data_IF_671841771837
#
_entry.id   IF_671841771837
#
_cell.length_a   1.000
_cell.length_b   1.000
_cell.length_c   1.000
_cell.angle_alpha   90.00
_cell.angle_beta   90.00
_cell.angle_gamma   90.00
#
_symmetry.space_group_name_H-M   'P 1'
#
loop_
_entity.id
_entity.type
_entity.pdbx_description
1 polymer ?
#
# COMPACT_ATOMS: atom_id res chain seq x y z
N UNK A 1 -13.74 -43.58 13.56
CA UNK A 1 -13.78 -41.92 14.70
C UNK A 1 -15.34 -42.08 14.77
N UNK A 2 -16.18 -41.73 16.07
CA UNK A 2 -17.42 -40.86 15.87
C UNK A 2 -17.59 -40.02 15.22
N UNK A 3 -16.73 -39.04 16.30
CA UNK A 3 -16.48 -37.70 15.41
C UNK A 3 -15.50 -36.78 15.62
N UNK A 4 -15.55 -35.95 14.92
CA UNK A 4 -14.05 -35.45 14.58
C UNK A 4 -14.25 -34.13 14.45
N UNK A 5 -12.66 -33.24 14.82
CA UNK A 5 -12.90 -31.93 14.17
C UNK A 5 -11.42 -31.55 14.03
N UNK A 6 -11.59 -30.92 12.78
CA UNK A 6 -10.79 -31.04 11.72
C UNK A 6 -10.14 -29.42 11.51
N UNK A 7 -9.32 -29.03 10.98
CA UNK A 7 -8.85 -28.01 10.47
C UNK A 7 -8.48 -28.05 9.20
N UNK A 8 -8.97 -27.34 7.96
CA UNK A 8 -8.83 -27.62 6.21
C UNK A 8 -7.72 -25.74 6.50
N UNK A 9 -6.59 -26.44 5.92
CA UNK A 9 -6.09 -25.03 4.95
C UNK A 9 -6.12 -25.34 3.24
N UNK A 10 -6.85 -24.77 1.91
CA UNK A 10 -6.31 -25.11 0.78
C UNK A 10 -5.69 -24.09 -0.17
N UNK A 11 -5.25 -24.59 -0.49
CA UNK A 11 -4.14 -24.13 -1.60
C UNK A 11 -4.69 -23.34 -2.67
N UNK A 12 -5.93 -23.38 -3.00
CA UNK A 12 -6.90 -22.46 -4.33
C UNK A 12 -7.35 -21.05 -2.93
N UNK A 13 -7.26 -21.01 -1.76
CA UNK A 13 -6.89 -20.16 -0.59
C UNK A 13 -5.56 -19.42 -0.74
N UNK A 14 -4.88 -20.07 -0.70
CA UNK A 14 -3.19 -19.04 -0.92
C UNK A 14 -2.91 -18.88 -2.36
N UNK A 15 -3.44 -19.50 -3.36
CA UNK A 15 -3.00 -19.04 -5.13
C UNK A 15 -4.03 -18.06 -4.78
N UNK A 16 -5.16 -17.02 -4.55
CA UNK A 16 -6.06 -16.14 -4.36
C UNK A 16 -5.32 -14.99 -3.68
N UNK A 17 -4.80 -15.23 -2.42
CA UNK A 17 -3.88 -14.69 -1.85
C UNK A 17 -2.86 -14.02 -2.38
N UNK A 18 -1.65 -15.30 -3.04
CA UNK A 18 -0.55 -14.87 -4.19
C UNK A 18 -1.39 -13.95 -4.90
N UNK A 19 -2.21 -13.84 -6.14
CA UNK A 19 -2.70 -13.04 -7.15
C UNK A 19 -3.35 -11.91 -6.80
N UNK A 20 -3.57 -11.40 -5.52
CA UNK A 20 -3.55 -10.20 -4.98
C UNK A 20 -2.19 -9.60 -4.19
N UNK A 21 -1.63 -10.24 -3.49
CA UNK A 21 0.00 -9.71 -3.28
C UNK A 21 0.45 -9.44 -4.92
N UNK A 22 0.36 -9.85 -5.76
CA UNK A 22 0.88 -10.00 -7.34
C UNK A 22 0.77 -8.80 -7.87
N UNK A 23 -0.67 -8.41 -7.68
CA UNK A 23 -1.40 -7.32 -8.48
C UNK A 23 -1.17 -6.05 -7.81
N UNK A 24 -0.79 -6.04 -6.46
CA UNK A 24 -0.30 -4.87 -5.36
C UNK A 24 1.18 -4.54 -5.85
N UNK A 25 1.79 -5.95 -6.06
CA UNK A 25 3.29 -5.59 -6.17
C UNK A 25 3.40 -4.57 -7.73
N UNK A 26 2.56 -5.49 -8.67
CA UNK A 26 2.32 -4.94 -10.14
C UNK A 26 2.33 -3.61 -10.48
N UNK A 27 1.19 -2.85 -9.32
CA UNK A 27 0.93 -1.59 -9.02
C UNK A 27 2.23 -1.12 -8.57
N UNK A 28 2.55 -1.29 -7.49
CA UNK A 28 3.90 -0.36 -6.76
C UNK A 28 5.24 -0.32 -7.51
N UNK A 29 5.07 -1.21 -8.55
CA UNK A 29 6.17 -1.60 -9.57
C UNK A 29 6.04 -0.38 -10.98
N UNK A 30 4.76 -0.35 -10.80
CA UNK A 30 4.51 1.04 -11.61
C UNK A 30 4.68 2.32 -11.26
N UNK A 31 4.71 2.58 -10.10
CA UNK A 31 4.79 3.96 -9.93
C UNK A 31 6.02 4.05 -9.29
N UNK A 32 6.80 2.70 -8.85
CA UNK A 32 8.25 2.52 -8.84
C UNK A 32 8.97 3.17 -10.19
N UNK A 33 8.48 2.73 -11.47
CA UNK A 33 8.97 3.19 -12.54
C UNK A 33 9.08 4.68 -13.24
N UNK A 34 7.62 5.25 -12.75
CA UNK A 34 7.00 6.69 -12.73
C UNK A 34 8.19 7.86 -12.24
N UNK A 35 8.44 7.07 -11.06
CA UNK A 35 9.91 8.16 -10.20
C UNK A 35 10.95 7.66 -10.37
N UNK A 36 11.47 6.60 -11.10
CA UNK A 36 12.43 6.32 -11.58
C UNK A 36 12.59 7.15 -13.03
N UNK A 37 12.06 7.57 -14.40
CA UNK A 37 11.45 8.44 -15.29
C UNK A 37 11.99 9.87 -14.41
N UNK A 38 11.69 10.29 -13.53
CA UNK A 38 11.67 11.63 -13.28
C UNK A 38 13.11 11.73 -12.32
N UNK A 39 14.06 10.88 -12.33
CA UNK A 39 15.48 11.10 -11.76
C UNK A 39 16.35 11.09 -12.47
N UNK A 40 17.56 12.14 -12.23
CA UNK A 40 18.37 11.83 -12.91
C UNK A 40 19.73 11.54 -12.96
N UNK A 41 19.81 10.38 -11.43
CA UNK A 41 21.15 9.76 -11.14
C UNK A 41 20.50 8.15 -10.54
N UNK A 42 20.69 7.53 -12.11
CA UNK A 42 19.83 6.31 -12.41
C UNK A 42 20.77 4.91 -12.32
N UNK A 43 20.70 4.37 -11.17
CA UNK A 43 21.71 3.23 -11.04
C UNK A 43 20.96 2.03 -12.26
N UNK A 44 21.35 1.92 -13.91
CA UNK A 44 20.69 1.07 -14.27
C UNK A 44 21.15 -0.34 -13.85
N UNK A 45 21.94 -0.87 -12.85
CA UNK A 45 22.26 -2.25 -12.58
C UNK A 45 20.94 -2.79 -11.25
N UNK A 46 21.02 -1.39 -10.51
CA UNK A 46 19.80 -1.59 -9.61
C UNK A 46 18.68 -1.94 -10.08
N UNK A 47 18.26 -0.97 -11.07
CA UNK A 47 16.96 -0.95 -11.77
C UNK A 47 16.76 -2.80 -12.89
N UNK A 48 17.83 -2.91 -13.20
CA UNK A 48 17.51 -3.90 -13.96
C UNK A 48 17.47 -5.42 -13.08
N UNK A 49 18.12 -5.48 -11.74
CA UNK A 49 18.25 -6.74 -10.64
C UNK A 49 16.41 -6.24 -10.33
N UNK A 50 16.25 -5.43 -9.62
CA UNK A 50 14.66 -4.93 -9.55
C UNK A 50 13.91 -5.88 -10.61
N UNK A 51 13.81 -5.03 -11.84
CA UNK A 51 12.73 -5.73 -12.76
C UNK A 51 13.05 -6.88 -12.98
N UNK A 52 14.55 -7.68 -13.59
CA UNK A 52 14.60 -8.95 -13.54
C UNK A 52 13.57 -9.99 -12.43
N UNK A 53 13.89 -9.79 -11.07
CA UNK A 53 13.54 -10.04 -9.81
C UNK A 53 12.12 -10.30 -10.12
N UNK A 54 11.06 -9.34 -10.44
CA UNK A 54 9.65 -9.12 -10.56
C UNK A 54 9.32 -10.00 -11.60
N UNK A 55 9.74 -9.84 -12.96
CA UNK A 55 9.93 -10.67 -14.00
C UNK A 55 9.65 -12.38 -13.67
N UNK A 56 10.62 -12.79 -12.47
CA UNK A 56 10.61 -14.07 -12.31
C UNK A 56 9.40 -14.35 -11.72
N UNK A 57 8.93 -13.64 -10.54
CA UNK A 57 8.02 -13.85 -9.67
C UNK A 57 6.43 -13.96 -10.79
N UNK A 58 6.44 -12.98 -11.65
CA UNK A 58 5.40 -12.83 -12.79
C UNK A 58 4.95 -13.79 -13.59
N UNK A 59 6.65 -14.39 -14.13
CA UNK A 59 6.33 -16.13 -14.98
C UNK A 59 5.77 -17.06 -13.40
N UNK A 60 6.03 -17.27 -12.23
CA UNK A 60 5.52 -18.12 -11.41
C UNK A 60 3.97 -18.21 -11.67
N UNK A 61 3.78 -16.64 -11.61
CA UNK A 61 2.21 -17.14 -11.70
C UNK A 61 1.67 -17.69 -13.18
N UNK A 62 2.08 -17.81 -14.18
CA UNK A 62 1.28 -18.40 -15.22
C UNK A 62 1.29 -20.08 -14.91
N UNK A 63 2.41 -20.83 -13.93
CA UNK A 63 2.72 -22.01 -14.04
C UNK A 63 2.18 -22.23 -12.69
N UNK A 64 1.50 -21.67 -11.54
CA UNK A 64 1.39 -21.88 -10.35
C UNK A 64 0.55 -22.87 -10.01
N UNK A 65 -0.13 -23.81 -10.75
CA UNK A 65 -0.60 -24.86 -10.37
C UNK A 65 -0.05 -25.86 -10.51
N UNK A 66 1.23 -26.00 -11.25
CA UNK A 66 1.82 -26.68 -11.55
C UNK A 66 3.36 -26.87 -10.44
N UNK A 67 3.48 -25.90 -9.86
CA UNK A 67 4.37 -26.16 -8.55
C UNK A 67 4.25 -27.11 -7.72
N UNK A 68 5.16 -27.64 -6.42
CA UNK A 68 4.64 -28.19 -5.58
C UNK A 68 4.75 -27.39 -4.15
N UNK A 69 3.95 -27.42 -3.17
CA UNK A 69 3.39 -26.52 -1.66
C UNK A 69 4.87 -25.99 -1.23
N UNK A 70 6.19 -26.99 -1.77
CA UNK A 70 7.25 -26.05 -0.99
C UNK A 70 7.83 -24.90 -1.76
N UNK A 71 7.76 -25.06 -3.02
CA UNK A 71 8.39 -24.10 -4.14
C UNK A 71 7.38 -22.93 -4.29
N UNK A 72 6.06 -23.07 -3.89
CA UNK A 72 4.55 -22.01 -3.71
C UNK A 72 5.04 -21.41 -2.52
N UNK A 73 5.12 -21.75 -1.15
CA UNK A 73 5.43 -21.03 0.18
C UNK A 73 6.01 -20.67 0.00
N UNK A 74 7.66 -21.23 -0.41
CA UNK A 74 8.85 -20.10 -0.83
C UNK A 74 8.53 -18.66 -1.57
N UNK A 75 7.90 -19.05 -2.42
CA UNK A 75 7.70 -17.66 -3.65
C UNK A 75 6.79 -17.07 -2.81
N UNK A 76 5.71 -17.68 -2.09
CA UNK A 76 4.61 -15.93 -1.97
C UNK A 76 5.35 -15.40 0.03
N UNK A 77 5.83 -16.07 0.21
CA UNK A 77 6.95 -15.60 1.43
C UNK A 77 7.80 -14.56 1.16
N UNK A 78 7.99 -14.81 -0.56
CA UNK A 78 8.82 -13.30 -0.83
C UNK A 78 8.39 -12.02 -1.63
N UNK A 79 7.42 -12.34 -1.09
CA UNK A 79 6.17 -11.70 -2.18
C UNK A 79 6.44 -9.91 -1.20
N UNK A 80 5.67 -9.97 0.16
CA UNK A 80 5.29 -8.98 1.14
C UNK A 80 7.06 -8.09 1.38
N UNK A 81 8.17 -9.31 1.51
CA UNK A 81 9.26 -8.64 1.36
C UNK A 81 9.65 -7.95 0.35
N UNK A 82 9.38 -8.40 -0.92
CA UNK A 82 9.48 -7.37 -2.36
C UNK A 82 8.65 -6.04 -2.28
N UNK A 83 7.50 -6.27 -2.00
CA UNK A 83 6.74 -5.13 -1.60
C UNK A 83 7.22 -3.82 -0.98
N UNK A 84 7.67 -4.36 0.54
CA UNK A 84 8.40 -3.08 1.43
C UNK A 84 9.76 -2.93 0.83
N UNK A 85 10.11 -3.84 0.20
CA UNK A 85 11.74 -3.33 -0.68
C UNK A 85 11.84 -1.97 -1.70
N UNK A 86 10.57 -2.50 -2.67
CA UNK A 86 10.14 -1.05 -3.46
C UNK A 86 9.64 -0.24 -3.16
N UNK A 87 8.58 -0.37 -2.06
CA UNK A 87 8.25 1.25 -1.57
C UNK A 87 8.93 1.84 -0.64
N UNK A 88 10.19 1.18 -0.05
CA UNK A 88 10.84 1.77 0.64
C UNK A 88 12.21 2.03 -0.52
N UNK A 89 12.19 1.85 -1.57
CA UNK A 89 13.15 2.60 -2.70
C UNK A 89 12.65 3.68 -2.89
N UNK A 90 10.79 3.67 -3.29
CA UNK A 90 10.13 4.80 -3.93
C UNK A 90 10.54 5.90 -3.06
N UNK A 91 10.39 6.10 -1.76
CA UNK A 91 10.99 6.56 -0.69
C UNK A 91 11.81 7.06 -0.68
N UNK A 92 13.08 6.36 -0.87
CA UNK A 92 14.71 6.70 -0.88
C UNK A 92 14.81 7.89 -2.23
N UNK A 93 14.38 7.55 -3.40
CA UNK A 93 13.99 8.14 -4.45
C UNK A 93 13.27 9.48 -4.72
N UNK A 94 12.47 9.49 -4.48
CA UNK A 94 11.21 10.85 -3.79
C UNK A 94 12.27 11.72 -2.78
N UNK A 95 12.85 11.34 -2.21
CA UNK A 95 13.98 11.78 -1.16
C UNK A 95 15.21 12.78 -2.12
N UNK A 96 15.99 11.73 -2.47
CA UNK A 96 16.45 12.30 -3.83
C UNK A 96 16.27 13.33 -4.36
N UNK A 97 14.83 13.04 -5.27
CA UNK A 97 14.11 14.34 -6.14
C UNK A 97 14.00 15.56 -4.61
N UNK A 98 13.73 15.69 -3.65
CA UNK A 98 12.93 16.56 -3.30
C UNK A 98 15.25 17.09 -2.30
N UNK A 99 15.63 16.41 -2.56
CA UNK A 99 17.56 17.07 -2.66
C UNK A 99 17.61 17.54 -3.47
N UNK A 100 17.56 16.81 -4.67
CA UNK A 100 18.05 17.34 -6.17
C UNK A 100 17.27 18.67 -6.25
N UNK A 101 15.55 19.28 -5.87
CA UNK A 101 15.52 20.42 -6.21
C UNK A 101 15.33 21.08 -5.26
N UNK A 102 15.84 21.08 -4.14
CA UNK A 102 16.50 22.00 -3.24
C UNK A 102 17.79 22.74 -3.69
N UNK A 103 18.95 21.87 -3.92
CA UNK A 103 19.72 22.22 -4.32
C UNK A 103 19.23 23.09 -5.71
N UNK A 104 18.37 22.77 -6.57
CA UNK A 104 18.39 23.27 -7.53
C UNK A 104 17.51 25.24 -7.30
N UNK A 105 17.02 25.38 -5.99
CA UNK A 105 16.30 26.14 -5.37
C UNK A 105 17.28 26.95 -5.25
N UNK A 106 18.58 26.22 -4.31
CA UNK A 106 19.57 27.42 -3.60
C UNK A 106 20.50 27.88 -4.63
N UNK A 107 20.94 27.09 -5.70
CA UNK A 107 21.61 27.60 -6.86
C UNK A 107 21.09 28.92 -7.55
N UNK A 108 19.35 28.54 -7.51
CA UNK A 108 18.57 29.72 -8.40
C UNK A 108 18.78 30.88 -7.32
N UNK A 109 18.40 31.08 -6.16
CA UNK A 109 18.31 32.34 -5.38
C UNK A 109 20.02 32.59 -5.16
N UNK A 110 21.02 31.87 -4.88
CA UNK A 110 22.21 32.62 -4.62
C UNK A 110 22.87 33.02 -5.97
N UNK A 111 22.42 32.66 -7.23
CA UNK A 111 22.63 33.33 -8.55
C UNK A 111 21.90 34.66 -8.63
N UNK A 112 20.58 34.72 -8.14
CA UNK A 112 19.95 35.81 -7.97
C UNK A 112 20.77 36.94 -7.00
N UNK A 113 20.82 36.58 -5.63
CA UNK A 113 21.63 37.12 -4.38
C UNK A 113 22.95 37.99 -5.80
N UNK A 114 23.78 37.00 -6.18
CA UNK A 114 25.10 37.88 -6.85
C UNK A 114 24.93 38.60 -7.72
N UNK A 115 23.84 38.29 -8.81
CA UNK A 115 23.15 38.99 -9.52
C UNK A 115 22.95 40.36 -9.39
N UNK A 116 22.03 40.54 -7.65
CA UNK A 116 21.44 41.75 -7.36
C UNK A 116 22.72 42.46 -6.70
N UNK A 117 23.68 42.02 -6.19
CA UNK A 117 24.75 42.42 -5.78
C UNK A 117 25.63 43.03 -7.02
N UNK A 118 26.01 42.58 -7.86
CA UNK A 118 26.77 42.77 -9.13
C UNK A 118 26.07 44.39 -9.95
N UNK A 119 24.67 44.07 -9.69
CA UNK A 119 23.91 45.20 -10.53
C UNK A 119 24.30 46.47 -10.00
N UNK A 120 23.96 46.31 -8.28
CA UNK A 120 24.17 47.47 -7.52
C UNK A 120 25.75 47.80 -7.89
N UNK A 121 27.00 47.39 -7.69
CA UNK A 121 28.16 47.17 -7.82
C UNK A 121 28.53 47.97 -8.87
N UNK A 122 27.82 47.37 -10.54
CA UNK A 122 28.16 47.88 -11.53
C UNK A 122 27.33 49.04 -11.95
N UNK A 123 25.95 49.17 -11.45
CA UNK A 123 25.60 50.29 -11.59
C UNK A 123 26.79 51.85 -10.39
N UNK A 124 26.98 51.31 -9.75
CA UNK A 124 27.61 52.57 -9.26
C UNK A 124 29.05 53.25 -10.04
N UNK A 125 29.53 52.03 -10.31
CA UNK A 125 31.09 52.28 -10.99
C UNK A 125 31.46 52.22 -12.62
N UNK A 126 30.62 51.77 -13.22
CA UNK A 126 29.96 51.55 -15.06
C UNK A 126 28.86 51.70 -14.95
N UNK A 127 27.92 52.71 -15.25
CA UNK A 127 27.01 53.15 -15.58
C UNK A 127 26.88 53.03 -17.31
N UNK A 128 27.51 53.12 -18.13
CA UNK A 128 27.85 52.57 -19.31
C UNK A 128 27.54 51.15 -20.01
N UNK A 129 27.62 50.13 -19.11
CA UNK A 129 27.32 49.29 -19.49
C UNK A 129 25.76 48.71 -19.35
N UNK A 130 24.78 49.76 -20.20
CA UNK A 130 23.51 49.31 -19.98
C UNK A 130 22.82 47.69 -20.38
N UNK A 131 23.49 47.09 -21.71
CA UNK A 131 23.17 45.69 -21.52
C UNK A 131 23.25 45.06 -20.63
N UNK A 132 24.50 45.04 -20.51
CA UNK A 132 25.16 44.12 -18.80
C UNK A 132 24.04 44.29 -17.36
N UNK A 133 24.09 45.47 -17.43
CA UNK A 133 22.97 46.52 -16.38
C UNK A 133 21.25 45.61 -16.62
N UNK A 134 21.12 45.59 -17.87
CA UNK A 134 19.81 44.69 -18.08
C UNK A 134 19.70 43.47 -18.05
N UNK A 135 20.56 42.76 -18.78
CA UNK A 135 20.76 41.25 -18.25
C UNK A 135 21.16 40.90 -17.03
N UNK A 136 21.63 41.56 -16.01
CA UNK A 136 21.67 41.45 -14.66
C UNK A 136 20.16 41.43 -14.13
N UNK A 137 18.93 42.33 -14.31
CA UNK A 137 18.54 42.98 -13.76
C UNK A 137 17.28 42.02 -14.33
N UNK A 138 17.44 41.14 -15.19
CA UNK A 138 16.61 40.05 -16.11
C UNK A 138 17.08 38.72 -14.92
N UNK A 139 18.01 38.44 -14.89
CA UNK A 139 18.71 37.44 -13.89
C UNK A 139 18.41 37.86 -12.32
N UNK A 140 18.19 38.80 -12.15
CA UNK A 140 17.59 39.04 -10.56
C UNK A 140 16.00 39.08 -10.36
N UNK A 141 15.16 39.25 -11.46
CA UNK A 141 13.90 38.91 -11.81
C UNK A 141 13.31 37.36 -11.52
N UNK A 142 14.28 36.35 -11.89
CA UNK A 142 14.18 35.26 -11.86
C UNK A 142 14.06 34.65 -13.18
N UNK A 143 13.67 35.21 -14.45
CA UNK A 143 13.75 35.53 -15.54
C UNK A 143 14.94 33.95 -16.12
N UNK A 144 14.48 32.85 -16.37
CA UNK A 144 15.56 31.80 -16.87
C UNK A 144 15.88 31.83 -18.29
N UNK A 145 17.11 32.75 -18.53
CA UNK A 145 18.00 33.08 -19.18
C UNK A 145 19.16 31.85 -19.11
N UNK A 146 19.48 31.07 -20.10
CA UNK A 146 20.15 29.94 -20.17
C UNK A 146 21.67 30.39 -19.93
N UNK A 147 22.02 32.00 -19.96
CA UNK A 147 23.27 32.32 -19.96
C UNK A 147 23.32 32.51 -18.26
N UNK A 148 22.45 32.85 -17.60
CA UNK A 148 22.51 33.66 -16.15
C UNK A 148 23.94 33.37 -15.92
N UNK A 149 24.98 32.64 -16.11
CA UNK A 149 26.38 31.98 -15.22
C UNK A 149 26.70 32.76 -15.94
N UNK A 150 26.83 33.01 -17.16
CA UNK A 150 27.48 33.58 -18.68
C UNK A 150 27.78 34.96 -18.05
N UNK A 151 26.70 35.81 -17.88
CA UNK A 151 25.92 36.82 -17.43
C UNK A 151 26.97 37.38 -15.81
N UNK A 152 26.68 36.33 -15.34
CA UNK A 152 27.89 36.91 -13.57
C UNK A 152 28.77 36.80 -13.89
N UNK A 153 29.51 35.32 -14.73
CA UNK A 153 31.09 35.56 -15.16
C UNK A 153 31.75 36.82 -15.72
N UNK A 154 31.29 37.52 -16.85
CA UNK A 154 30.99 38.36 -17.77
C UNK A 154 30.72 39.63 -16.32
N UNK A 155 30.50 39.90 -16.21
CA UNK A 155 30.17 41.18 -14.74
C UNK A 155 30.98 40.22 -13.90
N UNK A 156 32.15 39.48 -12.98
CA UNK A 156 32.53 39.18 -12.42
C UNK A 156 34.36 39.65 -12.91
N UNK A 157 34.56 39.41 -14.50
CA UNK A 157 35.48 39.25 -15.20
C UNK A 157 35.33 41.02 -15.16
N UNK A 158 34.35 42.04 -15.52
CA UNK A 158 34.86 43.46 -16.20
C UNK A 158 35.19 44.11 -14.68
N UNK A 159 34.46 43.41 -13.21
CA UNK A 159 34.86 44.07 -12.11
C UNK A 159 36.64 43.79 -11.49
N UNK A 160 36.77 42.59 -12.30
CA UNK A 160 38.08 42.34 -12.01
C UNK A 160 39.14 43.00 -12.74
N UNK A 161 38.95 43.64 -13.94
CA UNK A 161 39.22 44.28 -14.74
C UNK A 161 40.03 45.36 -13.91
N UNK A 162 39.41 46.21 -13.65
CA UNK A 162 39.44 47.48 -12.58
C UNK A 162 40.47 47.52 -12.23
N UNK A 163 41.84 48.61 -12.08
CA UNK A 163 42.46 48.46 -10.87
C UNK A 163 41.50 49.04 -9.29
N UNK A 164 41.61 48.24 -8.50
CA UNK A 164 41.33 48.62 -6.99
C UNK A 164 41.99 49.64 -6.55
N UNK A 165 41.14 51.12 -6.84
CA UNK A 165 41.69 52.58 -6.29
C UNK A 165 40.99 52.53 -4.86
N UNK A 166 41.66 52.00 -4.29
CA UNK A 166 41.03 52.38 -2.57
C UNK A 166 41.56 53.85 -2.44
N UNK A 167 40.35 54.77 -1.79
CA UNK A 167 40.28 55.83 -1.53
C UNK A 167 41.19 55.93 -0.45
N UNK A 168 41.84 57.15 -0.13
CA UNK A 168 42.38 57.30 1.17
C UNK A 168 41.79 57.28 2.47
N UNK A 169 40.84 56.86 2.74
CA UNK A 169 39.85 56.80 3.55
C UNK A 169 39.44 55.13 3.64
N UNK A 170 39.43 54.67 2.66
CA UNK A 170 39.11 53.46 2.94
C UNK A 170 40.26 52.93 3.30
N UNK A 171 41.46 53.13 2.87
CA UNK A 171 42.60 52.57 3.48
C UNK A 171 42.98 53.11 4.85
N UNK A 172 42.39 54.34 5.51
CA UNK A 172 42.37 54.39 6.47
C UNK A 172 41.40 53.75 7.66
N UNK A 173 40.39 53.10 6.65
CA UNK A 173 39.36 52.11 7.41
C UNK A 173 39.58 50.76 7.40
N UNK A 174 40.76 50.37 6.56
CA UNK A 174 40.81 49.09 6.49
C UNK A 174 42.47 48.90 7.81
N UNK A 175 43.06 49.90 8.03
CA UNK A 175 44.18 49.69 9.19
C UNK A 175 43.34 50.01 10.86
N UNK A 176 42.05 50.60 10.59
CA UNK A 176 41.27 50.52 12.07
C UNK A 176 40.64 49.44 11.97
N UNK A 177 40.04 48.99 10.95
CA UNK A 177 39.72 47.44 11.29
C UNK A 177 40.71 46.24 11.37
N UNK A 178 41.84 46.44 11.15
CA UNK A 178 43.05 45.30 11.37
C UNK A 178 43.56 45.62 13.14
N UNK A 179 43.30 47.22 13.22
CA UNK A 179 43.95 47.29 14.68
C UNK A 179 42.49 47.24 16.37
N UNK A 180 41.42 46.98 15.66
CA UNK A 180 40.50 47.18 16.67
C UNK A 180 38.62 46.56 15.72
N UNK A 181 39.11 45.35 15.40
CA UNK A 181 37.21 45.02 15.53
C UNK A 181 37.34 43.82 17.10
N UNK A 182 36.38 44.06 17.86
CA UNK A 182 36.15 43.32 19.09
C UNK A 182 35.42 41.81 18.67
N UNK A 183 36.29 41.17 18.69
CA UNK A 183 36.05 39.89 18.58
C UNK A 183 34.00 39.57 18.79
N UNK A 184 33.70 39.77 19.58
CA UNK A 184 32.35 39.78 19.89
C UNK A 184 31.34 40.44 18.78
N UNK A 185 31.83 41.35 18.10
CA UNK A 185 30.38 41.98 17.71
C UNK A 185 30.75 41.52 16.27
N UNK A 186 32.03 41.15 15.63
CA UNK A 186 31.91 39.72 14.34
C UNK A 186 31.16 38.88 14.97
N UNK A 187 31.50 38.31 16.00
CA UNK A 187 30.63 36.99 16.30
C UNK A 187 28.97 37.48 15.78
N UNK A 188 28.34 38.28 16.36
CA UNK A 188 27.23 38.49 16.21
C UNK A 188 26.46 38.70 14.96
N UNK A 189 27.18 39.28 14.15
CA UNK A 189 26.63 39.41 12.48
C UNK A 189 27.10 38.18 11.99
N UNK A 190 27.48 37.32 12.47
CA UNK A 190 27.96 36.33 11.96
C UNK A 190 26.89 35.00 12.00
N UNK A 191 26.38 35.42 13.76
CA UNK A 191 25.50 34.26 14.07
C UNK A 191 23.74 35.02 13.26
N UNK A 192 24.07 36.20 13.30
CA UNK A 192 22.10 36.24 12.42
C UNK A 192 22.28 36.16 11.04
N UNK A 193 23.75 36.20 10.55
CA UNK A 193 23.62 35.56 8.82
C UNK A 193 23.49 34.01 8.66
N UNK A 194 24.01 33.49 9.48
CA UNK A 194 23.94 32.06 9.65
C UNK A 194 22.50 31.65 9.95
N UNK A 195 21.68 32.32 11.11
CA UNK A 195 20.28 31.70 11.02
C UNK A 195 19.50 31.81 10.08
N UNK A 196 19.54 33.47 9.50
CA UNK A 196 18.68 33.89 8.15
C UNK A 196 19.01 32.99 7.55
N UNK A 197 20.21 31.95 6.69
CA UNK A 197 20.31 31.68 5.85
C UNK A 197 20.07 29.94 6.25
N UNK A 198 20.25 29.77 7.34
CA UNK A 198 19.17 28.15 7.56
C UNK A 198 17.73 28.16 7.38
N UNK A 199 17.27 29.58 7.92
CA UNK A 199 15.58 29.43 7.50
C UNK A 199 15.25 29.69 5.91
N UNK A 200 16.33 30.31 5.40
CA UNK A 200 15.55 30.24 4.30
C UNK A 200 16.37 28.75 3.31
N UNK A 201 16.86 28.08 3.64
CA UNK A 201 16.88 26.76 3.57
C UNK A 201 16.19 25.53 3.87
N UNK A 202 15.57 25.89 4.71
CA UNK A 202 14.23 25.37 5.45
C UNK A 202 13.06 25.82 4.33
N UNK A 203 12.87 26.74 4.05
CA UNK A 203 11.61 27.30 3.13
C UNK A 203 12.30 26.36 1.94
N UNK A 204 13.26 26.46 1.32
CA UNK A 204 13.40 25.78 0.09
C UNK A 204 13.26 24.40 0.16
N UNK A 205 13.67 23.82 1.05
CA UNK A 205 13.38 22.33 1.48
C UNK A 205 11.88 22.34 1.28
N UNK A 206 11.21 22.53 1.88
CA UNK A 206 9.37 22.80 2.00
C UNK A 206 9.04 22.99 0.88
N UNK A 207 9.46 23.94 0.09
CA UNK A 207 8.78 24.36 -1.50
C UNK A 207 9.37 22.93 -2.63
N UNK A 208 10.84 22.40 -2.33
CA UNK A 208 10.91 21.13 -2.98
C UNK A 208 9.96 20.14 -3.17
N UNK A 209 10.27 19.72 -1.58
CA UNK A 209 9.08 19.00 -1.21
C UNK A 209 7.50 19.37 -1.75
N UNK A 210 7.28 20.19 -1.67
CA UNK A 210 5.69 20.42 -2.27
C UNK A 210 6.03 20.01 -3.58
N UNK A 211 6.78 20.46 -3.96
CA UNK A 211 7.03 20.27 -5.68
C UNK A 211 7.06 18.67 -6.51
N UNK A 212 7.48 18.30 -5.39
CA UNK A 212 7.47 16.60 -5.49
C UNK A 212 6.47 15.90 -5.31
N UNK A 213 6.02 16.42 -4.42
CA UNK A 213 4.70 15.30 -3.64
C UNK A 213 3.41 15.69 -4.33
N UNK A 214 3.43 16.93 -4.49
CA UNK A 214 2.22 17.42 -4.94
C UNK A 214 2.07 18.60 -6.16
N UNK A 215 2.81 18.06 -7.41
CA UNK A 215 3.00 18.82 -8.98
C UNK A 215 1.97 20.08 -9.51
N UNK A 216 0.44 19.12 -8.69
CA UNK A 216 -0.77 20.30 -9.29
C UNK A 216 -1.29 21.18 -8.12
N UNK A 217 -0.30 21.08 -7.04
CA UNK A 217 -0.69 22.43 -5.50
C UNK A 217 -0.16 23.61 -6.24
N UNK A 218 -1.18 24.69 -5.80
CA UNK A 218 -0.64 25.89 -6.43
C UNK A 218 0.57 26.32 -5.23
N UNK A 219 1.75 26.43 -5.65
CA UNK A 219 2.74 26.49 -5.02
C UNK A 219 3.44 28.03 -5.12
N UNK A 220 3.21 28.62 -6.21
CA UNK A 220 3.44 29.61 -6.65
C UNK A 220 3.49 31.20 -6.04
N UNK A 221 2.04 30.80 -4.57
CA UNK A 221 2.19 32.26 -3.74
C UNK A 221 3.14 31.97 -2.75
N UNK A 222 3.40 30.79 -2.28
CA UNK A 222 4.95 30.24 -1.39
C UNK A 222 5.75 30.67 -2.16
N UNK A 223 6.34 30.61 -3.45
CA UNK A 223 7.15 31.02 -3.77
C UNK A 223 7.28 32.66 -3.86
N UNK A 224 6.28 33.18 -4.25
CA UNK A 224 6.22 34.59 -4.29
C UNK A 224 6.79 35.31 -2.86
N UNK A 225 5.96 34.39 -1.58
CA UNK A 225 6.40 35.27 -0.30
C UNK A 225 7.80 34.96 0.25
N UNK A 226 8.39 33.70 -0.60
CA UNK A 226 9.67 33.36 -0.25
C UNK A 226 10.57 34.18 -0.57
N UNK A 227 10.59 34.98 -1.96
CA UNK A 227 10.75 36.06 -3.24
C UNK A 227 11.28 37.45 -2.14
N UNK A 228 9.83 37.75 -1.67
CA UNK A 228 9.42 39.43 -1.02
C UNK A 228 10.37 38.93 0.28
N UNK A 229 10.66 37.81 1.38
CA UNK A 229 11.51 37.71 2.20
C UNK A 229 12.83 38.18 2.54
N UNK A 230 13.45 37.81 1.35
CA UNK A 230 14.32 37.81 0.84
C UNK A 230 15.08 39.55 0.62
N UNK A 231 13.80 40.48 -0.15
CA UNK A 231 14.15 41.49 -0.18
C UNK A 231 13.77 42.48 1.33
N UNK A 232 13.78 41.90 2.25
CA UNK A 232 13.04 42.47 3.32
C UNK A 232 14.47 42.19 4.71
N UNK A 233 15.53 41.65 4.06
CA UNK A 233 16.30 41.41 5.02
C UNK A 233 16.99 42.79 6.14
N UNK A 234 16.51 43.69 6.33
CA UNK A 234 16.55 44.79 7.11
C UNK A 234 15.13 44.98 8.31
N UNK A 235 14.26 44.23 7.92
CA UNK A 235 12.88 44.70 8.32
C UNK A 235 12.51 44.08 9.67
N UNK A 236 12.22 44.85 11.12
CA UNK A 236 11.95 44.04 12.53
C UNK A 236 11.00 43.17 12.38
N UNK A 237 10.54 43.35 11.47
CA UNK A 237 9.42 41.84 11.31
C UNK A 237 9.80 40.25 10.87
N UNK A 238 11.22 40.66 10.15
CA UNK A 238 11.59 39.77 9.46
C UNK A 238 11.52 38.38 10.07
N UNK A 239 11.63 38.22 10.90
CA UNK A 239 11.44 36.32 11.85
C UNK A 239 10.47 36.32 12.07
N UNK A 240 9.49 37.35 12.36
CA UNK A 240 7.68 37.27 12.46
C UNK A 240 6.99 36.28 11.09
N UNK A 241 7.60 37.09 9.73
CA UNK A 241 6.89 37.17 8.59
C UNK A 241 7.80 35.36 8.09
N UNK A 242 9.42 34.90 8.21
CA UNK A 242 9.76 33.49 8.18
C UNK A 242 9.48 32.79 8.96
N UNK A 243 8.67 32.67 10.31
CA UNK A 243 7.92 32.13 11.15
C UNK A 243 6.85 31.67 10.32
N UNK A 244 5.92 32.43 10.06
CA UNK A 244 4.61 32.12 9.74
C UNK A 244 4.62 31.33 8.69
N UNK A 245 5.32 32.20 7.86
CA UNK A 245 6.03 31.33 6.42
C UNK A 245 6.68 29.90 6.43
N UNK A 246 7.53 29.52 7.29
CA UNK A 246 7.51 27.97 7.40
C UNK A 246 6.18 27.40 8.42
N UNK A 247 5.89 27.65 8.90
CA UNK A 247 4.61 26.79 9.70
C UNK A 247 3.27 26.89 8.65
N UNK A 248 3.52 27.89 7.90
CA UNK A 248 2.38 27.60 6.63
C UNK A 248 2.90 26.30 5.48
N UNK A 249 3.88 26.53 5.45
CA UNK A 249 4.50 25.53 4.62
C UNK A 249 4.79 23.99 5.06
N UNK A 250 5.41 24.30 6.56
CA UNK A 250 4.98 22.79 7.13
C UNK A 250 4.28 21.91 7.39
N UNK A 251 2.93 23.11 7.36
CA UNK A 251 1.46 22.69 7.62
C UNK A 251 0.86 22.11 5.82
N UNK A 252 1.34 22.39 5.10
CA UNK A 252 0.86 22.01 3.25
C UNK A 252 1.73 20.76 3.21
N UNK A 253 2.80 20.75 3.44
CA UNK A 253 3.80 19.54 3.46
C UNK A 253 3.71 18.44 3.75
N UNK A 254 2.84 18.44 5.14
CA UNK A 254 2.19 17.38 6.06
C UNK A 254 1.03 16.94 5.36
N UNK A 255 0.49 17.81 5.04
CA UNK A 255 -0.91 17.88 4.04
C UNK A 255 -0.23 17.15 2.86
N UNK A 256 0.43 17.42 2.14
CA UNK A 256 1.23 17.15 0.68
C UNK A 256 1.43 15.34 1.31
N UNK A 257 2.50 15.48 1.93
CA UNK A 257 2.47 13.84 2.27
C UNK A 257 1.67 12.75 2.83
N UNK A 258 0.91 13.80 3.68
CA UNK A 258 -0.01 12.22 4.26
C UNK A 258 -1.05 11.99 2.97
N UNK A 259 -1.26 12.67 1.56
CA UNK A 259 -2.07 13.09 0.48
C UNK A 259 -1.47 11.90 0.05
N UNK A 260 -0.10 12.11 -0.57
CA UNK A 260 0.30 11.27 -1.40
C UNK A 260 0.35 9.58 -0.80
N UNK A 261 0.45 9.59 0.47
CA UNK A 261 0.72 8.12 0.89
C UNK A 261 -0.26 7.54 1.52
N UNK A 262 -1.65 8.20 1.03
CA UNK A 262 -3.05 7.85 1.29
C UNK A 262 -3.62 7.56 0.00
N UNK A 263 -3.43 8.36 -1.08
CA UNK A 263 -3.43 7.62 -2.91
C UNK A 263 -2.96 6.81 -3.10
N UNK A 264 -1.19 6.50 -2.51
CA UNK A 264 -0.54 5.62 -2.79
C UNK A 264 -1.18 3.97 -2.29
N UNK A 265 -1.91 3.85 -0.71
CA UNK A 265 -2.18 3.32 -0.08
C UNK A 265 -3.70 2.51 -0.47
N UNK A 266 -4.58 3.88 -1.25
CA UNK A 266 -5.57 3.52 -1.52
C UNK A 266 -5.42 2.81 -3.05
N UNK A 267 -4.46 3.31 -3.78
CA UNK A 267 -3.92 2.60 -5.11
C UNK A 267 -3.85 1.34 -5.50
N UNK A 268 -2.72 0.62 -4.00
CA UNK A 268 -2.89 -0.63 -3.64
C UNK A 268 -4.01 -1.56 -3.00
N UNK A 269 -4.56 -0.78 -2.38
CA UNK A 269 -6.25 -1.41 -2.58
C UNK A 269 -7.00 -1.97 -3.89
N UNK A 270 -7.40 -0.86 -4.73
CA UNK A 270 -7.37 -1.18 -5.95
C UNK A 270 -7.11 -2.39 -6.53
N UNK A 271 -5.65 -2.05 -6.79
CA UNK A 271 -4.78 -3.31 -7.72
C UNK A 271 -5.20 -4.72 -6.68
N UNK A 272 -5.06 -4.74 -5.60
CA UNK A 272 -5.24 -6.00 -4.79
C UNK A 272 -6.73 -6.38 -5.22
N UNK A 273 -8.32 -5.63 -4.60
CA UNK A 273 -9.46 -5.92 -5.06
C UNK A 273 -9.62 -6.14 -6.94
N UNK A 274 -8.70 -5.60 -7.80
CA UNK A 274 -8.97 -6.08 -9.18
C UNK A 274 -8.97 -7.21 -9.34
N UNK A 275 -7.94 -8.22 -8.37
CA UNK A 275 -7.69 -10.08 -8.64
C UNK A 275 -8.93 -11.01 -8.10
N UNK A 276 -10.40 -10.10 -7.71
CA UNK A 276 -11.08 -10.77 -7.12
C UNK A 276 -12.36 -10.93 -8.42
N UNK A 277 -12.51 -10.57 -9.18
CA UNK A 277 -12.97 -10.32 -10.30
C UNK A 277 -15.09 -10.19 -10.20
N UNK A 278 -15.29 -9.90 -9.37
CA UNK A 278 -16.39 -9.67 -9.09
C UNK A 278 -17.32 -8.11 -9.42
N UNK A 279 -18.38 -8.70 -9.91
CA UNK A 279 -19.32 -7.44 -10.24
C UNK A 279 -19.82 -6.42 -8.91
N UNK A 280 -19.71 -6.76 -7.41
CA UNK A 280 -19.73 -5.99 -6.54
C UNK A 280 -18.53 -5.08 -6.44
N UNK A 281 -17.65 -5.59 -6.37
CA UNK A 281 -16.08 -5.33 -6.50
C UNK A 281 -15.32 -4.17 -7.46
N UNK A 282 -16.18 -4.54 -9.11
CA UNK A 282 -16.02 -3.92 -9.62
C UNK A 282 -16.42 -2.39 -9.44
N UNK A 283 -18.09 -2.52 -9.12
CA UNK A 283 -18.17 -1.48 -8.89
C UNK A 283 -17.87 -0.52 -7.69
N UNK A 284 -17.39 -1.08 -6.59
CA UNK A 284 -16.45 -0.46 -5.63
C UNK A 284 -15.17 0.04 -6.35
N UNK A 285 -14.97 -0.37 -6.86
CA UNK A 285 -13.44 0.53 -7.79
C UNK A 285 -13.99 1.44 -8.36
N UNK A 286 -14.57 1.79 -9.38
CA UNK A 286 -15.17 2.43 -9.69
C UNK A 286 -15.25 3.96 -8.76
N UNK A 287 -16.01 3.83 -7.83
CA UNK A 287 -15.79 4.17 -6.56
C UNK A 287 -14.73 4.98 -6.10
N UNK A 288 -13.83 4.03 -6.16
CA UNK A 288 -12.98 4.45 -4.98
C UNK A 288 -11.75 5.29 -6.16
N UNK A 289 -12.00 4.79 -7.13
CA UNK A 289 -10.88 5.43 -8.44
C UNK A 289 -11.75 7.16 -8.64
N UNK A 290 -12.94 7.19 -8.51
CA UNK A 290 -13.69 8.62 -8.42
C UNK A 290 -12.74 9.39 -6.74
N UNK A 291 -12.76 8.78 -5.91
CA UNK A 291 -12.09 9.81 -4.92
C UNK A 291 -10.76 9.53 -4.76
N UNK A 292 -10.14 8.74 -5.41
CA UNK A 292 -8.59 9.22 -6.17
C UNK A 292 -8.58 10.69 -6.93
N UNK A 293 -9.58 10.81 -7.43
CA UNK A 293 -9.45 12.09 -8.37
C UNK A 293 -9.99 13.43 -7.82
N UNK A 294 -10.84 13.19 -6.17
CA UNK A 294 -10.89 14.27 -5.69
C UNK A 294 -9.85 14.67 -4.80
N UNK A 295 -8.69 14.02 -4.37
CA UNK A 295 -7.75 14.32 -3.54
C UNK A 295 -8.20 15.06 -2.64
N UNK A 296 -8.92 14.80 -1.64
CA UNK A 296 -9.51 15.58 -0.13
C UNK A 296 -9.27 14.35 0.62
N UNK A 297 -8.08 15.08 2.08
CA UNK A 297 -8.13 13.09 2.85
C UNK A 297 -9.36 12.62 3.65
N UNK A 298 -10.09 13.30 3.65
CA UNK A 298 -11.45 12.50 4.50
C UNK A 298 -11.82 11.55 3.90
N UNK A 299 -12.55 11.83 2.16
CA UNK A 299 -12.65 10.66 1.43
C UNK A 299 -12.13 9.60 1.08
N UNK A 300 -10.56 10.37 1.51
CA UNK A 300 -9.33 8.98 0.69
C UNK A 300 -9.63 7.94 2.25
N UNK A 301 -9.27 8.25 3.85
CA UNK A 301 -9.48 7.88 4.46
C UNK A 301 -10.74 6.88 4.42
N UNK A 302 -11.96 7.10 4.31
CA UNK A 302 -13.21 6.54 4.54
C UNK A 302 -13.22 5.36 3.29
N UNK A 303 -12.70 5.63 2.34
CA UNK A 303 -12.33 4.68 0.72
C UNK A 303 -11.23 3.49 1.36
N UNK A 304 -10.51 4.20 2.26
CA UNK A 304 -9.06 3.76 2.68
C UNK A 304 -10.03 1.92 3.47
N UNK A 305 -10.73 2.64 4.68
CA UNK A 305 -11.24 1.75 5.58
C UNK A 305 -12.53 0.55 4.62
N UNK A 306 -12.99 1.18 3.69
CA UNK A 306 -13.70 0.66 3.04
C UNK A 306 -12.89 -0.44 1.80
N UNK A 307 -12.09 0.37 1.23
CA UNK A 307 -11.26 -0.85 0.63
C UNK A 307 -10.63 -1.66 1.62
N UNK A 308 -10.32 -1.74 2.61
CA UNK A 308 -9.98 -2.70 3.10
C UNK A 308 -10.79 -3.71 3.70
N UNK A 309 -11.91 -3.60 4.25
CA UNK A 309 -13.09 -4.28 4.98
C UNK A 309 -13.54 -5.21 3.86
N UNK A 310 -13.87 -4.29 2.70
CA UNK A 310 -14.17 -5.00 1.28
C UNK A 310 -12.97 -6.30 0.81
N UNK A 311 -12.05 -5.90 1.10
CA UNK A 311 -10.85 -6.90 0.86
C UNK A 311 -10.71 -8.34 1.71
N UNK A 312 -11.25 -7.56 3.18
CA UNK A 312 -10.93 -8.94 3.88
C UNK A 312 -12.01 -9.58 3.94
N UNK A 313 -13.82 -9.12 3.81
CA UNK A 313 -14.53 -9.68 3.32
C UNK A 313 -14.18 -10.71 2.05
N UNK A 314 -13.56 -10.38 1.16
CA UNK A 314 -13.45 -11.31 -0.36
C UNK A 314 -12.58 -12.54 0.49
N UNK A 315 -11.60 -12.16 0.95
CA UNK A 315 -10.40 -12.88 1.43
C UNK A 315 -11.25 -14.04 2.15
N UNK A 316 -11.98 -13.86 3.38
CA UNK A 316 -12.73 -14.35 3.79
C UNK A 316 -13.80 -15.38 3.03
N UNK A 317 -14.24 -14.72 2.13
CA UNK A 317 -15.31 -15.79 1.39
C UNK A 317 -14.74 -16.99 0.39
N UNK A 318 -13.60 -16.12 -0.37
CA UNK A 318 -12.24 -17.32 -1.13
C UNK A 318 -12.18 -18.09 -0.39
N UNK A 319 -11.21 -18.05 1.00
CA UNK A 319 -10.90 -18.80 2.12
C UNK A 319 -12.07 -19.80 2.50
N UNK A 320 -13.21 -19.60 2.78
CA UNK A 320 -14.64 -20.48 3.27
C UNK A 320 -15.11 -21.37 2.06
N UNK A 321 -15.31 -20.43 0.80
CA UNK A 321 -15.36 -21.99 -0.50
C UNK A 321 -13.94 -22.71 -0.71
N UNK A 322 -13.08 -22.08 -1.20
CA UNK A 322 -11.74 -22.95 -1.24
C UNK A 322 -12.08 -24.13 -0.77
N UNK A 323 -11.76 -24.09 0.72
CA UNK A 323 -11.76 -24.81 1.90
C UNK A 323 -13.05 -26.37 1.63
N UNK A 324 -14.10 -25.47 1.52
CA UNK A 324 -15.20 -26.63 1.57
C UNK A 324 -15.06 -27.27 0.17
N UNK A 325 -14.65 -26.78 -1.15
CA UNK A 325 -14.50 -27.26 -2.08
C UNK A 325 -13.69 -28.09 -1.95
N UNK A 326 -12.62 -28.02 -1.54
CA UNK A 326 -11.27 -28.84 -1.29
C UNK A 326 -11.74 -29.97 -0.66
N UNK A 327 -12.67 -30.02 0.41
CA UNK A 327 -13.24 -30.98 1.35
C UNK A 327 -14.14 -31.70 0.68
N UNK A 328 -14.94 -31.01 -0.32
CA UNK A 328 -15.92 -32.15 -1.38
C UNK A 328 -15.54 -32.60 -1.87
N UNK A 329 -14.44 -31.89 -2.76
CA UNK A 329 -13.60 -32.51 -4.10
C UNK A 329 -13.31 -33.69 -3.61
N UNK A 330 -12.15 -33.76 -2.67
CA UNK A 330 -12.01 -34.91 -1.67
C UNK A 330 -12.22 -36.01 -1.21
N UNK A 331 -13.57 -35.73 -0.81
CA UNK A 331 -14.81 -36.55 -0.50
C UNK A 331 -15.45 -37.58 -2.24
N UNK A 332 -15.29 -36.58 -2.88
CA UNK A 332 -16.09 -37.13 -4.39
C UNK A 332 -15.19 -37.89 -4.80
N UNK A 333 -14.07 -38.12 -4.61
CA UNK A 333 -12.46 -38.66 -5.30
C UNK A 333 -12.60 -40.21 -4.38
N UNK A 334 -13.36 -40.36 -3.14
CA UNK A 334 -13.93 -41.66 -2.24
C UNK A 334 -14.93 -42.08 -2.55
N UNK A 335 -16.03 -41.37 -3.63
CA UNK A 335 -17.03 -42.13 -4.34
C UNK A 335 -18.17 -41.50 -3.17
N UNK A 336 -17.89 -40.30 -2.45
CA UNK A 336 -19.40 -39.67 -2.24
C UNK A 336 -20.08 -38.98 -3.05
N UNK A 337 -21.60 -38.87 -2.89
CA UNK A 337 -22.09 -38.23 -4.01
C UNK A 337 -22.30 -36.93 -3.27
N UNK A 338 -21.58 -36.14 -4.22
CA UNK A 338 -21.31 -34.46 -4.15
C UNK A 338 -21.50 -33.87 -5.46
N UNK A 339 -22.64 -32.71 -4.93
CA UNK A 339 -22.73 -32.01 -5.84
C UNK A 339 -22.07 -30.60 -5.95
N UNK A 340 -21.89 -29.70 -7.28
CA UNK A 340 -21.46 -28.44 -7.40
C UNK A 340 -22.00 -27.23 -6.09
N UNK A 341 -23.25 -27.71 -6.30
CA UNK A 341 -23.94 -26.76 -5.24
C UNK A 341 -24.00 -27.23 -3.09
N UNK A 342 -22.88 -28.13 -3.07
CA UNK A 342 -23.09 -28.63 -1.61
C UNK A 342 -21.93 -27.81 -0.99
N UNK A 343 -21.06 -26.85 -2.15
CA UNK A 343 -19.94 -26.16 -1.09
C UNK A 343 -20.36 -24.93 -0.54
N UNK A 344 -21.56 -24.14 -1.23
CA UNK A 344 -22.18 -23.19 -1.21
C UNK A 344 -23.60 -23.18 -0.21
N UNK A 345 -24.49 -24.34 -0.16
CA UNK A 345 -25.25 -24.79 0.82
C UNK A 345 -24.94 -25.02 1.95
N UNK A 346 -23.20 -25.67 2.30
CA UNK A 346 -22.68 -25.75 3.80
C UNK A 346 -21.89 -24.46 4.06
N UNK A 347 -21.35 -23.37 3.12
CA UNK A 347 -21.19 -21.96 3.36
C UNK A 347 -22.50 -21.15 3.92
N UNK A 348 -23.57 -21.62 3.76
CA UNK A 348 -24.87 -20.36 4.10
C UNK A 348 -25.19 -21.46 5.39
N UNK A 349 -25.94 -22.78 5.16
CA UNK A 349 -26.41 -23.33 6.04
C UNK A 349 -25.21 -23.86 7.28
N UNK A 350 -23.97 -23.76 6.97
CA UNK A 350 -23.46 -24.03 8.24
C UNK A 350 -23.10 -25.78 8.19
N UNK A 351 -23.75 -26.55 7.47
CA UNK A 351 -23.48 -27.64 7.41
C UNK A 351 -24.19 -28.39 5.86
N UNK A 352 -23.62 -29.30 5.57
CA UNK A 352 -24.00 -30.37 4.50
C UNK A 352 -24.41 -31.92 5.26
N UNK A 353 -24.78 -33.18 4.72
CA UNK A 353 -24.70 -33.97 4.44
C UNK A 353 -24.96 -34.86 3.23
N UNK A 354 -22.90 -35.24 3.05
CA UNK A 354 -23.00 -36.02 1.85
C UNK A 354 -23.49 -37.75 1.83
N UNK A 355 -23.95 -38.12 1.21
CA UNK A 355 -24.40 -39.68 1.16
C UNK A 355 -22.96 -40.25 0.18
N UNK A 356 -23.11 -41.32 0.59
CA UNK A 356 -22.16 -42.79 -0.05
C UNK A 356 -22.62 -44.04 -0.80
N UNK A 357 -22.70 -44.42 -1.69
CA UNK A 357 -23.64 -45.34 -2.37
C UNK A 357 -23.29 -46.40 -2.46
N UNK A 358 -21.89 -46.77 -1.72
CA UNK A 358 -21.60 -48.26 -1.66
C UNK A 358 -22.10 -48.08 0.41
N UNK A 359 -22.68 -47.37 1.33
CA UNK A 359 -23.35 -47.77 2.37
C UNK A 359 -24.43 -46.86 2.43
N UNK A 360 -25.46 -47.54 1.43
CA UNK A 360 -27.07 -46.81 1.63
C UNK A 360 -27.69 -47.27 2.77
N UNK A 361 -27.90 -46.13 3.30
CA UNK A 361 -28.65 -45.30 4.65
C UNK A 361 -28.07 -44.84 5.56
N UNK A 362 -26.39 -44.73 5.20
CA UNK A 362 -25.72 -44.29 6.17
C UNK A 362 -24.87 -42.49 5.04
N UNK A 363 -24.02 -41.91 5.79
CA UNK A 363 -23.24 -40.62 5.08
C UNK A 363 -22.59 -39.75 6.15
N UNK A 364 -22.25 -38.67 5.76
CA UNK A 364 -21.42 -37.50 6.51
C UNK A 364 -22.36 -36.47 6.85
N UNK A 365 -21.80 -35.97 8.08
CA UNK A 365 -22.25 -34.53 8.40
C UNK A 365 -20.93 -34.05 8.30
N UNK A 366 -20.71 -33.01 7.83
CA UNK A 366 -20.08 -32.09 7.55
C UNK A 366 -20.48 -30.71 8.15
N UNK A 367 -20.10 -29.98 9.49
CA UNK A 367 -20.36 -29.19 10.02
C UNK A 367 -19.59 -27.86 10.45
N UNK A 368 -19.79 -26.64 10.46
CA UNK A 368 -18.92 -25.68 10.57
C UNK A 368 -19.03 -23.96 10.38
N UNK A 369 -19.06 -23.59 11.38
CA UNK A 369 -19.37 -21.83 11.30
C UNK A 369 -18.78 -21.46 10.21
N UNK A 370 -19.74 -20.42 9.32
CA UNK A 370 -19.39 -19.26 8.13
C UNK A 370 -17.80 -19.27 8.52
N UNK A 371 -17.24 -19.09 7.27
CA UNK A 371 -15.39 -18.15 7.26
C UNK A 371 -14.96 -19.36 7.97
N UNK A 372 -15.30 -20.06 8.78
CA UNK A 372 -14.25 -20.65 9.95
C UNK A 372 -13.35 -22.23 8.79
N UNK A 373 -11.83 -22.02 9.57
CA UNK A 373 -11.14 -23.54 8.85
C UNK A 373 -11.41 -24.71 9.97
N UNK A 374 -12.30 -24.61 10.46
CA UNK A 374 -12.53 -25.49 11.81
C UNK A 374 -13.84 -26.62 11.67
N UNK A 375 -13.90 -27.27 11.06
CA UNK A 375 -15.31 -28.16 10.89
C UNK A 375 -15.04 -29.17 11.88
N UNK A 376 -16.07 -30.14 11.93
CA UNK A 376 -16.56 -31.13 12.50
C UNK A 376 -16.57 -32.17 11.22
N UNK A 377 -16.54 -33.47 11.41
CA UNK A 377 -17.19 -34.66 10.56
C UNK A 377 -17.77 -35.77 12.02
N UNK A 378 -19.05 -36.06 11.09
CA UNK A 378 -19.73 -36.96 11.95
C UNK A 378 -20.19 -38.45 10.63
N UNK A 379 -19.98 -39.78 11.29
CA UNK A 379 -20.79 -40.26 10.44
C UNK A 379 -22.30 -40.03 10.71
N UNK A 380 -22.74 -40.50 10.00
CA UNK A 380 -24.78 -40.37 10.12
C UNK A 380 -25.17 -41.37 9.07
N UNK A 381 -26.73 -41.79 10.15
CA UNK A 381 -27.75 -42.41 9.80
C UNK A 381 -28.99 -41.89 9.01
N UNK A 382 -29.78 -42.10 7.97
CA UNK A 382 -30.98 -41.40 7.61
C UNK A 382 -32.33 -41.98 7.82
N UNK A 383 -31.64 -42.90 8.71
CA UNK A 383 -33.14 -43.69 9.55
C UNK A 383 -33.22 -43.81 10.77
N UNK A 384 -34.00 -43.86 11.68
CA UNK A 384 -34.39 -44.41 13.50
C UNK A 384 -34.09 -46.05 12.99
N UNK A 385 -34.96 -46.33 11.92
CA UNK A 385 -34.56 -48.16 11.96
C UNK A 385 -33.89 -48.42 11.53
N UNK A 386 -32.28 -48.08 11.50
CA UNK A 386 -31.45 -48.63 10.69
C UNK A 386 -30.83 -49.85 11.72
N UNK A 387 -29.86 -50.42 11.01
CA UNK A 387 -29.20 -51.64 11.79
C UNK A 387 -27.86 -51.06 12.71
N UNK A 388 -28.05 -50.84 14.37
CA UNK A 388 -27.25 -50.40 14.93
C UNK A 388 -26.44 -51.11 15.59
N UNK A 389 -25.92 -52.37 14.84
CA UNK A 389 -25.07 -53.21 14.70
C UNK A 389 -23.86 -52.59 13.66
N UNK A 390 -24.49 -52.66 12.39
CA UNK A 390 -23.62 -51.67 11.67
C UNK A 390 -22.69 -50.50 11.70
N UNK A 391 -23.53 -49.98 13.09
CA UNK A 391 -22.98 -48.35 13.01
C UNK A 391 -21.32 -48.24 13.60
N UNK A 392 -20.78 -49.29 14.11
CA UNK A 392 -19.36 -49.38 14.79
C UNK A 392 -18.88 -49.59 13.58
N UNK A 393 -19.19 -50.40 12.21
CA UNK A 393 -18.29 -50.51 11.06
C UNK A 393 -18.39 -48.90 10.05
N UNK A 394 -19.32 -48.66 9.95
CA UNK A 394 -19.54 -47.40 9.17
C UNK A 394 -18.83 -46.56 9.80
N UNK A 395 -18.45 -46.10 10.93
CA UNK A 395 -17.16 -45.66 11.92
C UNK A 395 -15.72 -46.05 11.56
N UNK A 396 -15.95 -47.20 11.33
CA UNK A 396 -14.59 -47.64 11.13
C UNK A 396 -13.72 -47.43 9.83
N UNK A 397 -14.79 -47.94 9.08
CA UNK A 397 -14.70 -47.01 7.80
C UNK A 397 -14.20 -46.22 7.47
N UNK A 398 -15.42 -44.91 7.59
CA UNK A 398 -14.93 -43.48 8.01
C UNK A 398 -13.18 -43.47 8.24
N UNK A 399 -12.77 -43.81 9.52
CA UNK A 399 -11.54 -43.87 10.00
C UNK A 399 -10.77 -44.19 8.82
N UNK A 400 -10.55 -45.11 8.10
CA UNK A 400 -9.86 -45.39 6.86
C UNK A 400 -9.72 -44.40 5.58
N UNK A 401 -11.16 -44.11 5.63
CA UNK A 401 -11.53 -43.25 4.36
C UNK A 401 -10.70 -41.75 5.27
N UNK A 402 -10.50 -41.47 5.94
CA UNK A 402 -9.87 -40.64 6.77
C UNK A 402 -8.91 -40.11 6.40
N UNK A 403 -8.40 -41.47 6.76
CA UNK A 403 -6.49 -40.91 6.36
C UNK A 403 -6.40 -41.37 4.88
N UNK A 404 -7.35 -42.08 3.61
CA UNK A 404 -6.85 -41.55 2.21
C UNK A 404 -7.47 -40.05 2.26
N UNK A 405 -8.68 -39.55 2.53
CA UNK A 405 -8.94 -38.54 1.91
C UNK A 405 -7.69 -37.25 2.61
N UNK A 406 -6.98 -37.56 3.66
CA UNK A 406 -5.65 -36.81 3.99
C UNK A 406 -4.88 -37.08 3.42
N UNK A 407 -4.07 -37.94 2.28
CA UNK A 407 -3.74 -38.30 0.93
C UNK A 407 -3.92 -37.72 -0.08
N UNK A 408 -5.31 -37.76 -0.45
CA UNK A 408 -5.68 -37.15 -1.56
C UNK A 408 -5.70 -35.63 -1.33
N UNK A 409 -5.71 -34.96 -0.57
CA UNK A 409 -6.02 -33.37 -0.30
C UNK A 409 -4.27 -33.15 -0.21
N UNK A 410 -3.47 -33.67 0.29
CA UNK A 410 -2.19 -33.44 0.18
C UNK A 410 -1.43 -33.82 -1.35
N UNK A 411 -1.87 -34.40 -1.87
CA UNK A 411 -1.47 -34.58 -3.45
C UNK A 411 -2.05 -32.89 -4.19
N UNK A 412 -3.05 -32.69 -3.62
CA UNK A 412 -3.29 -31.18 -4.41
C UNK A 412 -2.51 -29.83 -3.77
N UNK A 413 -1.89 -30.75 -2.81
CA UNK A 413 -1.07 -29.39 -1.99
C UNK A 413 -2.02 -28.55 -0.85
N UNK A 414 -3.07 -29.39 -0.18
CA UNK A 414 -4.13 -28.77 0.83
C UNK A 414 -3.93 -29.87 1.85
N UNK A 415 -4.13 -29.37 3.35
CA UNK A 415 -3.66 -29.64 4.27
C UNK A 415 -4.97 -29.49 5.54
N UNK A 416 -5.27 -31.38 5.66
CA UNK A 416 -5.65 -31.49 6.72
C UNK A 416 -5.75 -32.19 8.10
N UNK A 417 -6.14 -31.29 9.03
CA UNK A 417 -5.70 -31.86 10.41
C UNK A 417 -6.73 -32.19 11.67
N UNK A 418 -6.62 -33.07 12.03
CA UNK A 418 -7.42 -33.16 13.17
C UNK A 418 -7.06 -32.46 14.62
N UNK A 419 -7.29 -31.87 15.15
CA UNK A 419 -7.66 -31.55 16.22
C UNK A 419 -8.41 -32.07 17.50
N UNK A 420 -9.29 -32.78 17.23
CA UNK A 420 -9.98 -33.90 18.30
C UNK A 420 -10.62 -34.48 17.67
N UNK A 421 -10.72 -36.38 18.04
CA UNK A 421 -11.30 -37.04 17.91
C UNK A 421 -12.34 -38.07 18.89
N UNK A 422 -13.16 -38.76 18.47
CA UNK A 422 -13.70 -39.05 19.31
C UNK A 422 -13.74 -40.82 19.10
N UNK A 423 -13.34 -41.88 19.83
CA UNK A 423 -13.36 -43.12 19.10
C UNK A 423 -14.34 -43.54 18.65
N UNK A 424 -14.18 -44.84 17.53
CA UNK A 424 -15.67 -45.59 16.80
C UNK A 424 -16.31 -45.72 18.08
N UNK A 425 -17.27 -46.47 17.72
CA UNK A 425 -18.36 -46.89 18.90
C UNK A 425 -18.77 -46.08 20.07
N UNK A 426 -18.08 -44.66 20.18
CA UNK A 426 -17.93 -43.93 21.50
C UNK A 426 -18.97 -43.26 21.95
N UNK A 427 -20.24 -43.01 20.79
CA UNK A 427 -21.81 -42.60 20.96
C UNK A 427 -22.39 -42.92 19.81
N UNK A 428 -24.00 -43.22 19.80
CA UNK A 428 -24.74 -43.54 18.95
C UNK A 428 -24.57 -42.70 17.40
N UNK A 429 -24.83 -43.51 16.24
CA UNK A 429 -24.98 -42.38 15.25
C UNK A 429 -26.38 -41.58 14.88
N UNK A 430 -25.75 -40.40 15.07
CA UNK A 430 -26.76 -39.26 14.63
C UNK A 430 -28.02 -39.26 13.41
N UNK A 431 -29.05 -39.23 13.11
CA UNK A 431 -30.13 -38.82 12.44
C UNK A 431 -30.29 -37.84 11.50
N UNK A 432 -29.41 -38.02 10.74
CA UNK A 432 -29.46 -36.74 9.90
C UNK A 432 -30.51 -36.75 8.04
N UNK A 433 -31.24 -35.65 8.22
CA UNK A 433 -31.27 -35.68 6.38
C UNK A 433 -30.52 -36.07 5.44
N UNK A 434 -30.32 -36.37 4.55
CA UNK A 434 -29.47 -35.83 3.38
C UNK A 434 -29.82 -34.79 2.72
N UNK A 435 -28.58 -33.90 2.20
CA UNK A 435 -29.11 -32.62 1.68
C UNK A 435 -30.16 -32.70 0.26
N UNK A 436 -30.57 -34.22 -0.29
CA UNK A 436 -30.71 -34.44 -1.67
C UNK A 436 -32.77 -34.59 -0.85
N UNK A 437 -33.04 -35.10 0.10
CA UNK A 437 -34.26 -35.64 0.35
C UNK A 437 -35.19 -34.12 0.54
N UNK A 438 -36.61 -34.15 -0.67
CA UNK A 438 -37.51 -33.38 -0.98
C UNK A 438 -38.01 -32.92 0.51
N UNK A 439 -38.30 -31.43 1.01
CA UNK A 439 -38.87 -30.90 1.84
C UNK A 439 -40.00 -31.68 2.51
N UNK A 440 -40.43 -32.80 3.20
CA UNK A 440 -41.61 -32.78 3.26
C UNK A 440 -42.38 -31.59 4.59
N UNK A 441 -43.23 -31.38 3.69
CA UNK A 441 -44.49 -29.91 3.95
C UNK A 441 -44.61 -30.49 5.86
N UNK A 442 -44.07 -30.21 6.74
CA UNK A 442 -45.10 -30.88 8.28
C UNK A 442 -46.08 -30.80 7.86
N UNK A 443 -46.81 -31.61 7.70
CA UNK A 443 -48.54 -32.07 7.86
C UNK A 443 -48.45 -32.01 8.81
N UNK A 444 -49.06 -30.99 9.55
CA UNK A 444 -49.78 -30.67 10.76
C UNK A 444 -51.29 -31.16 10.90
N UNK A 445 -51.16 -32.62 11.35
CA UNK A 445 -52.36 -33.60 11.42
C UNK A 445 -53.08 -32.90 12.61
N UNK A 446 -53.81 -32.50 12.40
CA UNK A 446 -54.43 -31.40 13.42
C UNK A 446 -55.34 -32.79 13.80
N UNK A 447 -54.92 -33.43 15.68
CA UNK A 447 -55.83 -33.90 16.46
C UNK A 447 -56.53 -33.30 17.12
N UNK A 448 -57.56 -33.33 16.42
CA UNK A 448 -59.46 -32.86 17.16
C UNK A 448 -59.19 -33.98 18.50
N UNK A 449 -60.51 -33.23 19.55
CA UNK A 449 -61.15 -33.85 19.89
C UNK A 449 -60.81 -34.60 21.39
N UNK A 450 -60.74 -34.17 22.77
CA UNK A 450 -61.17 -34.38 23.94
C UNK A 450 -62.23 -33.56 24.07
N UNK A 451 -63.35 -33.94 23.72
CA UNK A 451 -65.17 -33.17 24.55
C UNK A 451 -65.04 -33.75 26.08
N UNK A 452 -65.43 -32.15 26.41
CA UNK A 452 -66.24 -32.57 27.79
C UNK A 452 -66.95 -30.73 27.85
N UNK A 453 -68.30 -31.11 27.74
CA UNK A 453 -69.19 -30.09 27.99
C UNK A 453 -69.69 -30.55 29.50
N UNK A 454 -70.71 -29.80 29.77
CA UNK A 454 -71.44 -30.02 31.30
C UNK A 454 -70.95 -29.64 32.41
N UNK A 455 -71.17 -28.21 33.36
CA UNK A 455 -71.84 -27.74 33.37
C UNK A 455 -71.91 -25.70 34.24
#
# INVERSE_FOLDING_TARGET
>A
MSSSVHIIRARSEDIAEYRRSMACLSALMKQWEAVNRQSSDVDVLKIEQIRQRFQEMKQYQKDIRQYSADAFAHLTGQIPGMIEFVGQDIEQMQEALIEQHTVQRQHQRAQQENAAMLLNLLQQRMPEQQTLLQQLAEVTKGEQTSSAEKVLSQAVLMMSQQPARLTEAQRTMDQRLKESAPEEQLAISQQDDHHTRQALQRIDRHIAELAVLDPQQEIASFIHRAAELDRLTQDPNWNLLTDSLILDLAQATRHARTLAEKTQQLGLLIAGLESYHSSEISALIEKLNLVLTCRELQPLIEAIATAQAATEQQQQNIAALARREAILDGLAKLGYEVRESDAEVWLDDGKVVIRKSATPGYGLELAGAKGSERFQVRAVAFSEQRDTQRDADIESIWCGEHQQLQQILAETGDTLTVERAMAAGASPLKVARPADAPAEQADYHHRGEGSRSLD
#
